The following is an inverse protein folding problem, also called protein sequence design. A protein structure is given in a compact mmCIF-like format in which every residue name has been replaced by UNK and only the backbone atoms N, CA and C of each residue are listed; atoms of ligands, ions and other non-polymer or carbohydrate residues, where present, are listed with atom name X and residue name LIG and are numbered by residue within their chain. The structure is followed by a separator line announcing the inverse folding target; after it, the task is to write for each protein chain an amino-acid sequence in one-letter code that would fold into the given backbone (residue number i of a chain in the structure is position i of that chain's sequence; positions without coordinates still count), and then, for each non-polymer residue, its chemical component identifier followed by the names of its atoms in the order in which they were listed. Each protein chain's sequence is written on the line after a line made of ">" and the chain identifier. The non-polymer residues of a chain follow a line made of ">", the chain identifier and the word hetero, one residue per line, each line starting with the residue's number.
data_IF_588754925771
#
_entry.id   IF_588754925771
#
_cell.length_a   1.000
_cell.length_b   1.000
_cell.length_c   1.000
_cell.angle_alpha   90.00
_cell.angle_beta   90.00
_cell.angle_gamma   90.00
#
_symmetry.space_group_name_H-M   'P 1'
#
loop_
_entity.id
_entity.type
_entity.pdbx_description
1 polymer ?
#
# COMPACT_ATOMS: atom_id res chain seq x y z
N UNK A 1 17.37 7.46 14.46
CA UNK A 1 16.79 7.06 13.92
C UNK A 1 16.29 7.26 13.56
N UNK A 2 15.87 6.80 13.76
CA UNK A 2 15.62 6.33 13.66
C UNK A 2 14.65 6.78 12.90
N UNK A 3 14.88 6.30 12.88
CA UNK A 3 14.43 6.19 12.93
C UNK A 3 13.47 5.44 11.89
N UNK A 4 13.52 6.33 11.72
CA UNK A 4 12.99 5.52 10.60
C UNK A 4 12.15 3.94 10.78
N UNK A 5 12.05 4.14 11.61
CA UNK A 5 11.52 2.95 12.37
C UNK A 5 10.50 1.98 11.54
N UNK A 6 9.30 2.93 11.65
CA UNK A 6 7.90 3.01 11.18
C UNK A 6 8.00 2.53 9.70
N UNK A 7 9.13 3.03 8.94
CA UNK A 7 8.84 3.20 7.93
C UNK A 7 9.35 1.75 7.71
N UNK A 8 10.19 0.80 8.31
CA UNK A 8 10.29 -0.63 7.67
C UNK A 8 9.20 -1.65 8.06
N UNK A 9 8.13 -1.09 8.29
CA UNK A 9 6.64 -2.13 8.44
C UNK A 9 5.94 -2.03 7.39
N UNK A 10 6.01 -3.56 7.06
CA UNK A 10 5.59 -3.23 6.07
C UNK A 10 3.43 -3.31 5.73
N UNK A 11 2.89 -2.77 5.24
CA UNK A 11 1.28 -2.49 5.28
C UNK A 11 0.65 -3.14 5.16
N UNK A 12 0.10 -3.40 6.16
CA UNK A 12 -1.43 -4.16 7.07
C UNK A 12 -2.66 -3.87 6.63
N UNK A 13 -3.43 -4.69 5.90
CA UNK A 13 -4.80 -4.65 5.68
C UNK A 13 -5.24 -3.92 6.97
N UNK A 14 -6.15 -3.07 6.99
CA UNK A 14 -6.57 -2.57 8.49
C UNK A 14 -8.57 -2.91 8.66
N UNK A 15 -9.05 -3.64 8.87
CA UNK A 15 -10.35 -3.63 8.71
C UNK A 15 -11.38 -2.62 9.35
N UNK A 16 -10.45 -1.78 10.55
CA UNK A 16 -11.54 -0.73 10.82
C UNK A 16 -11.49 0.45 10.15
N UNK A 17 -11.36 0.06 9.01
CA UNK A 17 -11.30 1.52 7.78
C UNK A 17 -11.51 1.22 6.67
N UNK A 18 -11.72 1.92 5.72
CA UNK A 18 -12.96 1.72 4.81
C UNK A 18 -11.45 0.99 3.84
N UNK A 19 -12.42 0.72 2.65
CA UNK A 19 -11.27 -0.14 1.94
C UNK A 19 -10.60 0.89 1.40
N UNK A 20 -11.23 1.95 1.05
CA UNK A 20 -10.22 2.67 0.31
C UNK A 20 -9.72 3.80 0.78
N UNK A 21 -9.75 3.74 2.03
CA UNK A 21 -8.73 4.06 2.74
C UNK A 21 -7.26 3.20 2.96
N UNK A 22 -7.57 1.90 2.61
CA UNK A 22 -6.52 0.96 3.17
C UNK A 22 -5.98 1.04 1.87
N UNK A 23 -6.49 1.10 0.79
CA UNK A 23 -5.79 1.30 -0.42
C UNK A 23 -5.03 2.61 -0.50
N UNK A 24 -5.24 3.39 -0.13
CA UNK A 24 -4.47 4.93 -0.25
C UNK A 24 -3.00 4.45 0.47
N UNK A 25 -3.36 3.77 1.58
CA UNK A 25 -2.15 3.74 2.61
C UNK A 25 -1.26 2.67 1.50
N UNK A 26 -1.55 1.65 1.09
CA UNK A 26 -1.14 0.60 0.66
C UNK A 26 -0.24 1.26 -0.54
N UNK A 27 -0.87 2.22 -1.45
CA UNK A 27 -0.47 2.60 -2.47
C UNK A 27 0.24 3.76 -2.36
N UNK A 28 0.59 4.59 -0.88
CA UNK A 28 1.64 5.49 -0.75
C UNK A 28 2.91 4.42 -0.15
N UNK A 29 2.51 2.97 0.49
CA UNK A 29 3.71 2.70 1.09
C UNK A 29 3.97 1.85 0.13
N UNK A 30 3.65 1.82 -1.16
CA UNK A 30 3.86 0.44 -2.11
C UNK A 30 4.93 1.77 -3.06
N UNK A 31 4.56 3.31 -3.66
CA UNK A 31 5.43 3.52 -4.08
C UNK A 31 6.44 4.39 -3.27
N UNK A 32 6.86 4.42 -2.03
CA UNK A 32 7.73 4.53 -1.42
C UNK A 32 8.90 3.70 -1.31
N UNK A 33 8.27 2.07 -1.34
CA UNK A 33 9.41 1.03 -1.89
C UNK A 33 9.65 1.04 -2.78
N UNK A 34 9.13 1.45 -3.90
CA UNK A 34 9.63 1.76 -5.52
C UNK A 34 10.61 2.34 -5.50
N UNK A 35 10.18 3.43 -5.02
CA UNK A 35 11.33 4.56 -4.90
C UNK A 35 12.50 4.51 -4.56
N UNK A 36 12.48 3.66 -3.29
CA UNK A 36 13.63 3.45 -2.21
C UNK A 36 14.72 2.23 -3.33
N UNK A 37 13.66 1.50 -4.12
CA UNK A 37 14.77 0.58 -5.06
C UNK A 37 14.96 0.77 -6.44
N UNK A 38 14.53 2.30 -6.04
CA UNK A 38 14.69 3.04 -7.57
C UNK A 38 14.23 1.76 -8.98
N UNK A 39 12.79 1.95 -8.29
CA UNK A 39 11.95 1.32 -9.58
C UNK A 39 10.78 2.10 -9.98
N UNK A 40 9.89 2.12 -11.05
CA UNK A 40 8.59 3.00 -11.36
C UNK A 40 7.85 2.73 -10.39
N UNK A 41 6.85 3.62 -9.70
CA UNK A 41 6.09 3.12 -8.67
C UNK A 41 4.85 2.64 -10.02
N UNK A 42 3.81 2.31 -9.48
CA UNK A 42 2.64 1.72 -10.34
C UNK A 42 1.62 2.88 -10.50
N UNK A 43 0.91 2.92 -11.88
CA UNK A 43 -0.27 3.66 -11.75
C UNK A 43 -0.95 3.45 -10.33
N UNK A 44 -1.68 4.77 -10.46
CA UNK A 44 -2.79 4.46 -9.77
C UNK A 44 -3.65 3.33 -10.31
N UNK A 45 -4.10 3.06 -11.65
CA UNK A 45 -4.39 1.67 -12.07
C UNK A 45 -4.56 0.66 -11.79
N UNK A 46 -2.77 0.62 -12.04
CA UNK A 46 -2.41 -0.45 -12.20
C UNK A 46 -2.22 -1.11 -10.81
N UNK A 47 -2.23 0.19 -9.95
CA UNK A 47 -2.14 -0.50 -7.99
C UNK A 47 -3.47 -0.82 -7.47
N UNK A 48 -4.66 -0.66 -8.42
CA UNK A 48 -5.61 -0.30 -7.79
C UNK A 48 -5.83 -2.41 -8.16
N UNK A 49 -6.01 -2.52 -8.79
CA UNK A 49 -5.78 -3.51 -9.92
C UNK A 49 -5.31 -4.81 -8.97
N UNK A 50 -4.01 -4.48 -8.47
CA UNK A 50 -3.60 -5.22 -7.60
C UNK A 50 -3.44 -5.62 -6.76
N UNK A 51 -3.76 -4.33 -5.67
CA UNK A 51 -4.53 -4.50 -4.00
C UNK A 51 -5.35 -5.15 -3.90
N UNK A 52 -6.50 -5.19 -5.55
CA UNK A 52 -7.80 -5.48 -5.63
C UNK A 52 -7.91 -7.06 -5.43
N UNK A 53 -6.88 -7.25 -6.05
CA UNK A 53 -6.76 -8.93 -6.46
C UNK A 53 -6.47 -9.67 -4.90
N UNK A 54 -5.53 -8.53 -4.15
CA UNK A 54 -4.70 -9.40 -3.02
C UNK A 54 -6.28 -9.31 -1.76
N UNK A 55 -6.74 -8.19 -1.55
CA UNK A 55 -7.94 -7.62 -0.82
C UNK A 55 -9.23 -7.62 -1.30
N UNK A 56 -9.70 -7.41 -2.41
CA UNK A 56 -10.68 -7.63 -2.87
C UNK A 56 -11.74 -8.08 -2.03
N UNK A 57 -11.74 -9.32 -1.49
CA UNK A 57 -12.53 -9.60 -0.47
C UNK A 57 -12.65 -8.54 0.84
N UNK A 58 -12.22 -8.21 1.00
CA UNK A 58 -12.25 -7.29 2.15
C UNK A 58 -13.25 -6.11 2.61
N UNK A 59 -13.74 -5.87 0.92
CA UNK A 59 -14.84 -5.03 0.34
C UNK A 59 -16.25 -5.34 1.15
N UNK A 60 -16.51 -6.49 1.26
CA UNK A 60 -17.56 -7.12 1.41
C UNK A 60 -17.91 -7.04 3.20
#
# INVERSE_FOLDING_TARGET
>A
MTLDIGQDKKFEYNEDISYELNFDKWYRWNCREKEIYHQEPYSKQDGRNIFNNIWGTHRY
#
